data_IF_998007419135
#
_entry.id   IF_998007419135
#
_cell.length_a   1.000
_cell.length_b   1.000
_cell.length_c   1.000
_cell.angle_alpha   90.00
_cell.angle_beta   90.00
_cell.angle_gamma   90.00
#
_symmetry.space_group_name_H-M   'P 1'
#
loop_
_entity.id
_entity.type
_entity.pdbx_description
1 polymer ?
#
# COMPACT_ATOMS: atom_id res chain seq x y z
N UNK A 1 57.21 10.80 70.77
CA UNK A 1 56.19 9.70 70.95
C UNK A 1 55.39 9.36 70.08
N UNK A 2 55.66 8.67 69.35
CA UNK A 2 55.16 6.90 69.59
C UNK A 2 53.63 6.71 68.85
N UNK A 3 53.50 6.11 67.58
CA UNK A 3 52.95 5.26 67.01
C UNK A 3 51.98 5.15 66.32
N UNK A 4 51.08 4.95 65.45
CA UNK A 4 51.53 3.81 64.90
C UNK A 4 51.13 3.58 63.41
N UNK A 5 51.89 3.11 62.44
CA UNK A 5 51.42 2.33 60.81
C UNK A 5 50.53 1.40 61.05
N UNK A 6 49.34 1.59 60.28
CA UNK A 6 48.35 0.92 59.93
C UNK A 6 48.14 0.91 58.34
N UNK A 7 48.60 -0.41 57.58
CA UNK A 7 48.89 -0.56 55.94
C UNK A 7 47.03 -0.69 56.07
N UNK A 8 46.36 -0.66 55.11
CA UNK A 8 45.06 -0.69 54.38
C UNK A 8 45.27 -1.43 53.00
N UNK A 9 45.64 -2.56 52.74
CA UNK A 9 45.37 -3.53 51.68
C UNK A 9 44.43 -2.93 50.87
N UNK A 10 44.61 -2.14 50.01
CA UNK A 10 43.18 -2.71 48.94
C UNK A 10 43.51 -3.09 47.93
N UNK A 11 42.86 -4.11 47.88
CA UNK A 11 42.03 -5.69 47.36
C UNK A 11 41.64 -4.76 45.88
N UNK A 12 41.93 -5.07 45.13
CA UNK A 12 42.25 -5.06 43.45
C UNK A 12 40.47 -6.11 42.79
N UNK A 13 39.68 -5.12 43.23
CA UNK A 13 38.47 -6.25 42.50
C UNK A 13 38.00 -5.66 41.43
N UNK A 14 38.64 -6.10 40.33
CA UNK A 14 38.31 -6.11 38.63
C UNK A 14 36.67 -6.74 38.44
N UNK A 15 35.69 -6.25 38.48
CA UNK A 15 33.99 -7.03 38.16
C UNK A 15 34.07 -6.27 37.01
N UNK A 16 34.78 -7.44 35.99
CA UNK A 16 34.29 -7.02 34.41
C UNK A 16 32.69 -7.23 34.38
N UNK A 17 32.06 -6.42 34.60
CA UNK A 17 30.40 -6.13 33.58
C UNK A 17 30.31 -6.64 32.20
N UNK A 18 30.65 -7.85 32.38
CA UNK A 18 30.05 -8.36 30.77
C UNK A 18 28.22 -7.78 30.60
N UNK A 19 28.26 -6.78 29.71
CA UNK A 19 27.13 -6.38 29.20
C UNK A 19 26.28 -7.50 28.54
N UNK A 20 25.97 -8.12 28.39
CA UNK A 20 25.30 -8.84 27.07
C UNK A 20 24.09 -7.90 26.54
N UNK A 21 24.63 -7.59 25.66
CA UNK A 21 23.58 -6.87 24.62
C UNK A 21 22.79 -7.99 23.80
N UNK A 22 21.41 -8.30 24.44
CA UNK A 22 20.13 -8.90 23.58
C UNK A 22 20.19 -8.48 22.40
N UNK A 23 20.36 -8.55 21.49
CA UNK A 23 19.68 -8.12 19.97
C UNK A 23 18.43 -9.26 20.15
N UNK A 24 17.32 -8.17 20.45
CA UNK A 24 16.43 -8.95 20.33
C UNK A 24 15.64 -8.50 18.96
N UNK A 25 15.81 -9.50 17.99
CA UNK A 25 15.07 -9.10 16.28
C UNK A 25 14.08 -9.31 16.50
N UNK A 26 13.34 -8.82 16.59
CA UNK A 26 12.00 -8.40 16.42
C UNK A 26 11.43 -8.67 14.78
N UNK A 27 10.42 -9.94 14.63
CA UNK A 27 10.11 -10.28 13.47
C UNK A 27 9.88 -8.44 12.85
N UNK A 28 10.21 -8.40 11.71
CA UNK A 28 9.45 -7.52 10.69
C UNK A 28 8.31 -8.00 10.56
N UNK A 29 7.37 -7.85 10.57
CA UNK A 29 5.95 -8.12 10.31
C UNK A 29 6.41 -7.23 8.67
N UNK A 30 6.45 -7.56 7.87
CA UNK A 30 6.73 -7.08 6.66
C UNK A 30 5.08 -6.99 6.00
N UNK A 31 4.88 -5.44 6.05
CA UNK A 31 3.88 -4.86 6.03
C UNK A 31 3.16 -5.17 4.40
N UNK A 32 1.51 -6.22 4.70
CA UNK A 32 1.42 -6.38 3.73
C UNK A 32 1.02 -5.42 2.89
N UNK A 33 1.39 -5.43 1.31
CA UNK A 33 0.90 -4.36 0.61
C UNK A 33 -0.41 -4.05 0.21
N UNK A 34 -0.98 -2.87 0.03
CA UNK A 34 -2.49 -2.52 0.46
C UNK A 34 -2.80 -3.51 -1.29
N UNK A 35 -3.82 -3.42 -1.30
CA UNK A 35 -4.93 -4.12 -2.25
C UNK A 35 -4.90 -3.00 -3.43
N UNK A 36 -4.71 -3.72 -4.56
CA UNK A 36 -5.20 -2.77 -5.88
C UNK A 36 -6.37 -2.52 -6.05
N UNK A 37 -6.84 -1.47 -6.48
CA UNK A 37 -7.96 -1.21 -6.14
C UNK A 37 -8.21 -1.05 -7.94
N UNK A 38 -9.16 -2.09 -8.41
CA UNK A 38 -9.59 -2.01 -9.78
C UNK A 38 -11.65 -1.27 -10.46
N UNK A 39 -11.26 -0.31 -10.68
CA UNK A 39 -12.14 0.67 -9.98
C UNK A 39 -12.85 0.83 -11.71
N UNK A 40 -14.30 0.24 -11.49
CA UNK A 40 -15.57 0.17 -12.46
C UNK A 40 -16.38 0.97 -12.50
N UNK A 41 -17.22 1.36 -13.55
CA UNK A 41 -18.43 2.03 -13.86
C UNK A 41 -19.60 1.03 -13.75
N UNK A 42 -19.30 0.04 -14.01
CA UNK A 42 -20.40 -1.32 -13.89
C UNK A 42 -21.13 -1.34 -12.48
N UNK A 43 -21.92 -1.91 -12.43
CA UNK A 43 -22.68 -2.64 -11.28
C UNK A 43 -22.33 -3.87 -11.27
N UNK A 44 -22.30 -4.60 -9.81
CA UNK A 44 -21.63 -5.90 -9.67
C UNK A 44 -22.73 -6.65 -10.67
N UNK A 45 -22.00 -7.46 -11.55
CA UNK A 45 -22.40 -8.36 -12.94
C UNK A 45 -22.44 -8.07 -13.76
N UNK A 46 -22.30 -6.70 -13.84
CA UNK A 46 -22.14 -6.00 -14.88
C UNK A 46 -20.81 -6.78 -16.19
N UNK A 47 -20.98 -6.36 -17.52
CA UNK A 47 -20.16 -6.65 -18.37
C UNK A 47 -18.45 -6.23 -17.92
N UNK A 48 -18.34 -5.38 -17.48
CA UNK A 48 -16.91 -5.03 -17.03
C UNK A 48 -16.64 -4.77 -15.82
N UNK A 49 -17.61 -5.16 -15.04
CA UNK A 49 -17.05 -5.80 -13.46
C UNK A 49 -16.95 -7.46 -13.64
N UNK A 50 -17.57 -8.02 -14.60
CA UNK A 50 -16.94 -9.44 -14.70
C UNK A 50 -15.43 -9.38 -15.55
N UNK A 51 -15.82 -8.71 -16.60
CA UNK A 51 -14.29 -8.76 -17.12
C UNK A 51 -13.47 -8.68 -16.05
N UNK A 52 -13.73 -7.72 -15.28
CA UNK A 52 -12.48 -6.73 -14.03
C UNK A 52 -12.32 -8.43 -13.27
N UNK A 53 -13.12 -8.78 -13.22
CA UNK A 53 -13.05 -9.83 -11.85
C UNK A 53 -12.08 -11.06 -12.53
N UNK A 54 -12.67 -11.26 -13.98
CA UNK A 54 -11.47 -12.76 -14.40
C UNK A 54 -9.74 -11.97 -14.74
N UNK A 55 -10.06 -10.71 -14.78
CA UNK A 55 -8.65 -10.24 -14.88
C UNK A 55 -7.64 -10.55 -13.75
N UNK A 56 -8.47 -10.37 -12.77
CA UNK A 56 -7.79 -10.55 -11.46
C UNK A 56 -7.47 -11.61 -11.25
N UNK A 57 -8.20 -12.56 -11.09
CA UNK A 57 -7.77 -14.36 -11.01
C UNK A 57 -6.68 -14.51 -11.74
N UNK A 58 -5.96 -14.13 -12.57
CA UNK A 58 -4.26 -14.28 -12.85
C UNK A 58 -3.59 -13.19 -12.50
N UNK A 59 -4.34 -11.90 -12.36
CA UNK A 59 -3.58 -10.46 -11.81
C UNK A 59 -2.49 -10.94 -10.71
N UNK A 60 -3.48 -11.30 -9.90
CA UNK A 60 -2.98 -12.06 -8.36
C UNK A 60 -1.92 -12.68 -8.16
N UNK A 61 -1.88 -14.10 -9.06
CA UNK A 61 -0.90 -14.27 -8.74
C UNK A 61 0.45 -13.86 -9.50
N UNK A 62 0.24 -13.27 -10.71
CA UNK A 62 1.96 -12.42 -11.46
C UNK A 62 2.00 -11.62 -10.20
N UNK A 63 0.96 -10.54 -9.74
CA UNK A 63 1.29 -9.36 -9.04
C UNK A 63 1.93 -9.69 -7.66
N UNK A 64 1.39 -10.71 -7.25
CA UNK A 64 1.88 -11.19 -5.87
C UNK A 64 0.96 -10.36 -4.46
N UNK A 65 -0.03 -9.41 -4.88
CA UNK A 65 -0.82 -8.49 -4.47
C UNK A 65 -2.40 -8.86 -4.53
N UNK A 66 -2.88 -8.42 -3.56
CA UNK A 66 -4.49 -9.04 -3.89
C UNK A 66 -4.54 -7.69 -4.50
N UNK A 67 -6.33 -7.74 -5.31
CA UNK A 67 -6.92 -7.26 -5.46
C UNK A 67 -8.34 -6.66 -5.48
N UNK A 68 -9.06 -5.79 -5.71
CA UNK A 68 -10.62 -5.48 -5.24
C UNK A 68 -11.23 -5.40 -6.19
N UNK A 69 -12.05 -5.09 -6.54
CA UNK A 69 -13.39 -4.18 -7.69
C UNK A 69 -14.23 -3.25 -6.51
N UNK A 70 -14.30 -2.16 -7.47
CA UNK A 70 -14.44 -1.13 -6.78
C UNK A 70 -15.64 -0.37 -8.09
N UNK A 71 -16.60 -0.73 -7.43
CA UNK A 71 -18.12 -0.60 -8.37
C UNK A 71 -18.52 0.99 -8.14
N UNK A 72 -18.45 2.16 -9.40
CA UNK A 72 -18.68 3.31 -9.19
C UNK A 72 -19.30 3.82 -10.20
N UNK A 73 -21.07 3.32 -10.06
CA UNK A 73 -22.11 3.69 -11.36
C UNK A 73 -22.18 4.99 -11.21
N UNK A 74 -22.84 5.50 -12.18
CA UNK A 74 -23.33 6.91 -12.57
C UNK A 74 -22.34 7.66 -13.51
N UNK A 75 -23.22 8.55 -14.03
CA UNK A 75 -23.35 9.27 -15.03
C UNK A 75 -22.22 9.22 -16.56
N UNK A 76 -22.73 8.02 -17.02
CA UNK A 76 -22.40 7.26 -17.84
C UNK A 76 -20.40 7.03 -17.50
N UNK A 77 -20.28 6.65 -16.55
CA UNK A 77 -18.89 6.90 -15.72
C UNK A 77 -18.09 8.18 -15.25
N UNK A 78 -18.59 8.92 -15.20
CA UNK A 78 -18.22 10.61 -15.15
C UNK A 78 -17.97 9.99 -12.81
N UNK A 79 -19.03 8.96 -12.24
CA UNK A 79 -18.61 8.51 -10.75
C UNK A 79 -17.47 7.68 -10.76
N UNK A 80 -16.57 7.30 -11.63
CA UNK A 80 -15.73 6.42 -11.30
C UNK A 80 -14.75 6.87 -11.83
N UNK A 81 -14.96 7.56 -12.78
CA UNK A 81 -13.54 8.96 -13.15
C UNK A 81 -13.12 9.73 -12.18
N UNK A 82 -14.35 10.21 -11.76
CA UNK A 82 -14.36 11.21 -10.68
C UNK A 82 -13.66 10.46 -9.37
N UNK A 83 -14.37 9.45 -8.47
CA UNK A 83 -13.68 8.19 -7.91
C UNK A 83 -12.13 8.32 -8.24
N UNK A 84 -11.58 7.66 -9.39
CA UNK A 84 -10.17 7.47 -9.42
C UNK A 84 -9.26 9.15 -9.06
N UNK A 85 -9.83 10.01 -9.60
CA UNK A 85 -8.96 11.21 -9.52
C UNK A 85 -8.82 11.23 -8.38
N UNK A 86 -9.77 10.79 -6.82
CA UNK A 86 -9.53 11.13 -5.47
C UNK A 86 -8.52 9.99 -4.96
N UNK A 87 -7.67 9.00 -5.85
CA UNK A 87 -6.70 8.41 -5.27
C UNK A 87 -5.64 8.64 -5.91
N UNK A 88 -4.49 8.17 -4.71
CA UNK A 88 -3.02 8.29 -5.03
C UNK A 88 -2.83 7.69 -6.60
N UNK A 89 -2.07 8.53 -6.69
CA UNK A 89 -1.16 7.72 -8.13
C UNK A 89 0.28 7.34 -7.59
N UNK A 90 -0.12 5.60 -6.66
CA UNK A 90 1.06 5.24 -6.41
C UNK A 90 0.84 3.59 -7.16
N UNK A 91 -0.21 3.55 -8.45
CA UNK A 91 0.16 2.08 -8.79
C UNK A 91 -0.95 1.47 -8.18
N UNK A 92 -1.53 1.27 -7.06
CA UNK A 92 -2.67 0.91 -6.75
C UNK A 92 -4.13 0.78 -6.80
N UNK A 93 -4.29 1.90 -8.04
CA UNK A 93 -5.68 2.05 -8.59
C UNK A 93 -5.49 1.89 -9.98
N UNK A 94 -6.52 1.31 -10.28
CA UNK A 94 -6.58 0.90 -12.29
C UNK A 94 -7.87 1.08 -12.56
N UNK A 95 -8.37 2.08 -13.39
CA UNK A 95 -9.31 2.59 -13.66
C UNK A 95 -10.05 1.43 -15.06
N UNK A 96 -10.93 1.15 -14.81
CA UNK A 96 -10.95 -0.37 -16.22
C UNK A 96 -11.41 1.22 -17.21
N UNK A 97 -11.02 1.59 -18.09
CA UNK A 97 -11.46 2.56 -19.24
C UNK A 97 -12.59 1.94 -20.64
N UNK A 98 -13.27 2.74 -21.14
CA UNK A 98 -13.92 2.05 -22.07
C UNK A 98 -14.43 3.01 -22.80
N UNK A 99 -15.36 2.95 -23.65
CA UNK A 99 -15.84 4.04 -25.07
C UNK A 99 -16.46 5.26 -24.40
N UNK A 100 -17.41 4.55 -23.24
CA UNK A 100 -18.69 5.53 -22.72
C UNK A 100 -17.59 6.35 -21.86
N UNK A 101 -16.58 6.00 -21.65
CA UNK A 101 -15.83 6.99 -20.73
C UNK A 101 -15.17 7.92 -21.40
N UNK A 102 -14.89 7.43 -22.32
CA UNK A 102 -14.07 8.58 -24.03
C UNK A 102 -15.39 9.66 -24.10
N UNK A 103 -16.37 8.93 -24.01
CA UNK A 103 -17.96 10.05 -24.45
C UNK A 103 -18.18 11.05 -23.20
N UNK A 104 -18.42 10.36 -22.39
CA UNK A 104 -18.30 11.27 -21.01
C UNK A 104 -17.30 12.37 -20.83
N UNK A 105 -16.23 12.20 -21.22
CA UNK A 105 -14.93 13.43 -21.44
C UNK A 105 -15.43 14.26 -22.00
N UNK A 106 -15.66 13.74 -23.67
CA UNK A 106 -15.65 14.75 -24.40
C UNK A 106 -17.14 15.68 -24.15
N UNK A 107 -18.14 14.76 -23.51
CA UNK A 107 -18.62 15.86 -23.37
C UNK A 107 -18.55 16.76 -22.22
N UNK A 108 -17.57 16.78 -21.12
CA UNK A 108 -16.96 17.59 -20.48
C UNK A 108 -18.19 17.83 -19.12
N UNK A 109 -18.51 15.84 -18.57
CA UNK A 109 -19.12 15.66 -17.69
C UNK A 109 -18.02 15.31 -16.66
N UNK A 110 -16.35 14.94 -16.56
CA UNK A 110 -15.63 14.67 -15.81
C UNK A 110 -14.50 15.89 -15.94
N UNK A 111 -13.37 15.91 -14.80
CA UNK A 111 -12.48 16.35 -15.22
C UNK A 111 -10.99 16.24 -15.48
N UNK A 112 -11.53 14.35 -15.73
CA UNK A 112 -9.97 13.80 -15.78
C UNK A 112 -10.05 13.74 -17.25
N UNK A 113 -8.85 14.16 -17.52
CA UNK A 113 -8.11 14.18 -19.03
C UNK A 113 -7.54 12.91 -19.68
N UNK A 114 -7.05 12.23 -20.56
CA UNK A 114 -5.96 11.45 -21.09
C UNK A 114 -4.80 11.62 -20.54
N UNK A 115 -4.27 12.95 -20.44
CA UNK A 115 -3.20 12.87 -20.47
C UNK A 115 -2.82 12.56 -18.38
N UNK A 116 -3.92 12.44 -18.10
CA UNK A 116 -4.07 12.62 -16.63
C UNK A 116 -3.96 10.99 -16.39
N UNK A 117 -3.97 9.81 -17.59
CA UNK A 117 -4.10 8.27 -17.29
C UNK A 117 -3.05 8.00 -17.64
N UNK A 118 -2.08 6.96 -16.96
CA UNK A 118 -1.03 5.44 -17.65
C UNK A 118 -1.56 4.45 -18.11
N UNK A 119 -1.45 4.52 -19.49
CA UNK A 119 -2.32 3.57 -19.89
C UNK A 119 -1.77 2.13 -19.59
N UNK A 120 -2.33 1.12 -19.65
CA UNK A 120 -1.42 -0.48 -18.96
C UNK A 120 -1.89 -1.63 -20.00
#
# INVERSE_FOLDING_TARGET
MIKSTTLFKVGTGLAAIVSAIAFTTAPSLAAKKPAIEVVTHAGAGGGTDVNSRMMMLRSRRVLKQDMVVVNKRGGGGAAAMNYFMTRPADGNTILTFTVGHAITMAMGKTKLKVEDMAPI
#
